data_IF_505247050359
#
_entry.id   IF_505247050359
#
_cell.length_a   1.000
_cell.length_b   1.000
_cell.length_c   1.000
_cell.angle_alpha   90.00
_cell.angle_beta   90.00
_cell.angle_gamma   90.00
#
_symmetry.space_group_name_H-M   'P 1'
#
loop_
_entity.id
_entity.type
_entity.pdbx_description
1 polymer ?
#
# COMPACT_ATOMS: atom_id res chain seq x y z
N UNK A 1 16.61 14.89 -9.88
CA UNK A 1 16.06 15.95 -11.34
C UNK A 1 15.07 14.79 -12.35
N UNK A 2 14.05 15.87 -12.62
CA UNK A 2 13.69 15.32 -13.83
C UNK A 2 14.05 14.97 -14.70
N UNK A 3 13.06 14.07 -15.61
CA UNK A 3 14.06 13.09 -16.50
C UNK A 3 13.40 13.92 -17.99
N UNK A 4 13.82 14.02 -18.82
CA UNK A 4 12.84 14.04 -20.47
C UNK A 4 11.54 13.34 -20.44
N UNK A 5 11.87 12.37 -19.89
CA UNK A 5 10.35 11.07 -20.29
C UNK A 5 9.88 11.77 -18.99
N UNK A 6 9.40 12.14 -18.05
CA UNK A 6 8.73 12.28 -17.13
C UNK A 6 8.06 13.81 -17.52
N UNK A 7 8.92 14.58 -17.99
CA UNK A 7 8.42 16.09 -18.05
C UNK A 7 7.36 15.97 -19.38
N UNK A 8 7.61 14.64 -20.59
CA UNK A 8 6.45 14.50 -21.23
C UNK A 8 5.45 13.55 -20.89
N UNK A 9 4.94 13.59 -19.69
CA UNK A 9 4.02 12.38 -19.47
C UNK A 9 2.64 13.63 -19.72
N UNK A 10 1.59 12.52 -20.31
CA UNK A 10 0.60 13.20 -20.41
C UNK A 10 -0.39 13.64 -19.86
N UNK A 11 -1.31 14.80 -19.79
CA UNK A 11 -2.42 15.62 -18.66
C UNK A 11 -3.03 13.78 -17.72
N UNK A 12 -3.09 14.27 -16.50
CA UNK A 12 -3.24 15.25 -15.56
C UNK A 12 -1.45 15.41 -15.33
N UNK A 13 -0.61 16.84 -15.47
CA UNK A 13 0.53 16.31 -15.02
C UNK A 13 0.82 18.41 -14.15
N UNK A 14 1.89 18.07 -13.59
CA UNK A 14 2.21 19.21 -12.90
C UNK A 14 3.09 20.39 -13.76
N UNK A 15 3.42 19.50 -14.65
CA UNK A 15 4.32 19.96 -15.72
C UNK A 15 5.83 20.46 -15.83
N UNK A 16 6.37 19.95 -14.61
CA UNK A 16 7.51 19.52 -14.62
C UNK A 16 8.69 19.86 -15.86
N UNK A 17 9.81 20.50 -15.30
CA UNK A 17 10.52 20.77 -16.52
C UNK A 17 11.55 20.08 -16.60
N UNK A 18 12.16 19.01 -17.42
CA UNK A 18 13.24 18.35 -17.42
C UNK A 18 14.41 19.10 -16.85
N UNK A 19 15.56 18.48 -15.87
CA UNK A 19 16.38 19.27 -14.84
C UNK A 19 16.23 19.78 -13.97
N UNK A 20 14.85 20.02 -13.62
CA UNK A 20 13.95 20.17 -12.25
C UNK A 20 14.30 19.77 -10.90
N UNK A 21 14.30 20.02 -9.95
CA UNK A 21 14.57 19.39 -8.49
C UNK A 21 13.52 19.71 -7.60
N UNK A 22 12.98 18.58 -7.04
CA UNK A 22 11.78 18.53 -6.00
C UNK A 22 12.05 17.55 -5.06
N UNK A 23 11.56 18.09 -3.60
CA UNK A 23 11.67 17.39 -2.76
C UNK A 23 10.55 15.66 -3.08
N UNK A 24 11.08 14.37 -2.76
CA UNK A 24 10.15 13.37 -2.44
C UNK A 24 8.88 13.87 -1.69
N UNK A 25 8.98 14.04 -0.81
CA UNK A 25 7.65 14.66 0.07
C UNK A 25 6.49 15.52 -0.74
N UNK A 26 7.01 16.32 -1.90
CA UNK A 26 6.54 17.06 -2.24
C UNK A 26 5.56 16.65 -2.96
N UNK A 27 6.37 15.20 -4.00
CA UNK A 27 5.80 14.87 -5.14
C UNK A 27 4.55 13.95 -4.67
N UNK A 28 5.13 13.07 -3.32
CA UNK A 28 4.27 12.73 -2.91
C UNK A 28 2.63 13.07 -2.31
N UNK A 29 3.01 14.35 -2.35
CA UNK A 29 1.58 15.07 -2.09
C UNK A 29 0.94 15.61 -3.66
N UNK A 30 1.86 15.60 -4.67
CA UNK A 30 1.39 16.43 -6.23
C UNK A 30 0.53 15.39 -6.21
N UNK A 31 1.02 13.83 -6.33
CA UNK A 31 0.65 12.54 -7.00
C UNK A 31 -0.47 12.28 -6.16
N UNK A 32 -0.54 12.68 -4.57
CA UNK A 32 -2.19 11.81 -4.26
C UNK A 32 -3.19 12.75 -3.92
N UNK A 33 -2.68 13.68 -4.08
CA UNK A 33 -3.68 15.18 -3.96
C UNK A 33 -4.63 15.98 -5.27
N UNK A 34 -3.07 15.93 -6.48
CA UNK A 34 -4.14 16.06 -7.95
C UNK A 34 -3.67 15.33 -8.79
N UNK A 35 -3.32 13.99 -8.80
CA UNK A 35 -2.87 12.63 -9.62
C UNK A 35 -1.97 13.13 -10.65
N UNK A 36 -1.23 14.15 -10.26
CA UNK A 36 -0.03 14.40 -11.40
C UNK A 36 0.87 12.79 -12.18
N UNK A 37 0.51 13.04 -13.56
CA UNK A 37 1.15 11.53 -13.93
C UNK A 37 2.71 11.94 -14.27
N UNK A 38 3.30 13.03 -14.69
CA UNK A 38 5.11 13.46 -14.40
C UNK A 38 5.41 13.56 -12.96
N UNK A 39 4.62 13.47 -11.82
CA UNK A 39 5.44 13.25 -10.63
C UNK A 39 5.16 11.62 -10.12
N UNK A 40 4.18 10.93 -10.39
CA UNK A 40 4.22 9.35 -9.91
C UNK A 40 5.54 8.83 -11.20
N UNK A 41 6.00 8.93 -12.18
CA UNK A 41 6.95 9.15 -12.88
C UNK A 41 8.38 9.22 -12.58
N UNK A 42 8.26 10.87 -12.11
CA UNK A 42 9.43 11.38 -11.13
C UNK A 42 9.56 10.23 -10.26
N UNK A 43 8.68 10.04 -9.20
CA UNK A 43 9.06 9.16 -8.23
C UNK A 43 9.36 7.78 -8.45
N UNK A 44 9.11 7.03 -9.28
CA UNK A 44 9.18 5.89 -9.85
C UNK A 44 10.81 5.64 -10.35
N UNK A 45 11.30 6.36 -11.24
CA UNK A 45 12.10 6.87 -11.61
C UNK A 45 13.50 7.04 -10.20
N UNK A 46 13.08 8.21 -9.56
CA UNK A 46 13.94 8.31 -7.98
C UNK A 46 14.10 6.93 -7.61
N UNK A 47 13.26 5.98 -7.23
CA UNK A 47 12.88 4.58 -6.64
C UNK A 47 13.75 3.71 -6.98
N UNK A 48 13.09 3.56 -8.49
CA UNK A 48 13.46 2.34 -8.94
C UNK A 48 14.86 2.37 -9.88
N UNK A 49 14.95 3.67 -10.34
CA UNK A 49 16.13 3.84 -11.31
C UNK A 49 15.15 4.08 -12.93
N UNK A 50 14.13 3.14 -12.63
CA UNK A 50 13.33 3.18 -14.08
C UNK A 50 12.09 2.96 -13.63
N UNK A 51 11.09 3.06 -14.81
CA UNK A 51 9.61 2.97 -14.63
C UNK A 51 9.70 1.19 -14.26
N UNK A 52 9.73 0.57 -15.28
CA UNK A 52 9.75 -0.78 -15.29
C UNK A 52 10.38 -1.35 -13.98
N UNK A 53 11.51 -1.26 -13.45
CA UNK A 53 11.89 -1.34 -12.24
C UNK A 53 11.21 -1.05 -11.07
N UNK A 54 10.77 0.08 -10.98
CA UNK A 54 9.67 0.51 -9.86
C UNK A 54 8.42 -0.60 -10.24
N UNK A 55 7.69 -0.90 -11.54
CA UNK A 55 6.63 -1.35 -11.94
C UNK A 55 6.84 -2.95 -11.42
N UNK A 56 7.84 -3.44 -11.73
CA UNK A 56 8.38 -4.90 -11.22
C UNK A 56 8.75 -4.74 -9.08
N UNK A 57 8.61 -3.47 -8.52
CA UNK A 57 8.60 -3.76 -6.99
C UNK A 57 7.13 -3.37 -6.58
N UNK A 58 6.35 -2.49 -7.40
CA UNK A 58 4.73 -2.56 -7.09
C UNK A 58 4.45 -4.03 -7.54
N UNK A 59 4.45 -4.55 -8.19
CA UNK A 59 3.85 -5.98 -8.90
C UNK A 59 4.38 -6.88 -7.78
N UNK A 60 5.69 -6.89 -7.13
CA UNK A 60 6.35 -7.62 -6.14
C UNK A 60 5.57 -7.45 -4.95
N UNK A 61 5.27 -5.91 -4.31
CA UNK A 61 4.71 -5.54 -2.98
C UNK A 61 3.35 -5.79 -2.71
N UNK A 62 2.59 -5.98 -4.44
CA UNK A 62 1.05 -6.39 -4.13
C UNK A 62 1.33 -7.83 -3.95
N UNK A 63 2.10 -8.89 -4.93
CA UNK A 63 1.96 -9.87 -4.08
C UNK A 63 2.23 -10.36 -2.50
N UNK A 64 3.07 -9.61 -1.75
CA UNK A 64 3.54 -9.97 -0.88
C UNK A 64 1.98 -9.66 0.25
N UNK A 65 1.29 -8.68 -0.04
CA UNK A 65 0.07 -7.99 0.49
C UNK A 65 -1.19 -9.26 0.61
N UNK A 66 -0.90 -10.21 -0.78
CA UNK A 66 -1.95 -11.13 -1.05
C UNK A 66 -2.94 -10.37 -2.55
N UNK A 67 -2.27 -9.25 -2.86
CA UNK A 67 -3.50 -9.12 -4.74
C UNK A 67 -2.46 -10.50 -5.12
N UNK A 68 -3.96 -10.85 -5.87
CA UNK A 68 -3.75 -11.72 -6.85
C UNK A 68 -4.43 -11.77 -8.08
N UNK A 69 -4.68 -10.37 -8.56
CA UNK A 69 -5.29 -9.99 -9.62
C UNK A 69 -4.89 -8.79 -10.18
N UNK A 70 -3.82 -8.09 -9.84
CA UNK A 70 -3.01 -7.07 -9.65
C UNK A 70 -1.87 -7.39 -10.85
N UNK A 71 -1.74 -6.72 -11.55
CA UNK A 71 -1.00 -6.58 -12.22
C UNK A 71 -0.33 -4.74 -12.83
N UNK A 72 0.84 -4.39 -12.52
CA UNK A 72 1.04 -2.82 -12.92
C UNK A 72 1.62 -3.11 -13.73
N UNK A 73 2.32 -1.95 -15.11
CA UNK A 73 3.25 -2.04 -15.79
C UNK A 73 3.38 -0.46 -16.04
N UNK A 74 2.35 0.55 -15.48
CA UNK A 74 2.50 1.84 -15.24
C UNK A 74 2.50 2.54 -13.69
N UNK A 75 3.35 3.75 -13.50
CA UNK A 75 3.19 4.08 -11.85
C UNK A 75 2.19 5.18 -11.97
N UNK A 76 1.93 5.74 -12.75
CA UNK A 76 0.68 6.55 -12.88
C UNK A 76 -0.66 5.99 -13.06
N UNK A 77 -0.93 5.09 -13.48
CA UNK A 77 -1.81 4.21 -13.67
C UNK A 77 -2.50 4.52 -15.26
N UNK A 78 -2.06 5.02 -16.24
CA UNK A 78 -2.66 4.94 -17.39
C UNK A 78 -2.25 3.11 -18.18
N UNK A 79 -3.59 3.61 -18.75
CA UNK A 79 -3.49 1.88 -19.31
C UNK A 79 -2.27 2.01 -20.28
N UNK A 80 -2.28 0.65 -19.87
CA UNK A 80 -1.17 -0.07 -20.17
C UNK A 80 -1.32 -1.51 -20.63
N UNK A 81 -0.51 -2.36 -22.14
CA UNK A 81 -0.43 -3.69 -22.08
C UNK A 81 1.23 -4.39 -22.46
N UNK A 82 1.60 -5.80 -22.15
CA UNK A 82 2.64 -6.04 -22.63
C UNK A 82 2.47 -7.28 -22.32
N UNK A 83 3.42 -8.19 -22.94
CA UNK A 83 3.13 -10.10 -23.57
C UNK A 83 2.67 -10.60 -22.24
N UNK A 84 2.60 -10.16 -20.80
CA UNK A 84 2.48 -10.50 -19.23
C UNK A 84 0.84 -10.17 -18.98
N UNK A 85 0.39 -9.46 -19.75
CA UNK A 85 -1.27 -9.13 -20.01
C UNK A 85 -1.25 -7.42 -19.73
N UNK A 86 -2.48 -6.96 -19.26
CA UNK A 86 -2.95 -5.76 -19.73
C UNK A 86 -2.93 -5.10 -17.55
N UNK A 87 -2.27 -3.91 -17.37
CA UNK A 87 -2.16 -2.99 -16.82
C UNK A 87 -3.69 -3.28 -16.02
N UNK A 88 -3.43 -3.80 -14.55
CA UNK A 88 -4.97 -3.75 -13.86
C UNK A 88 -5.34 -4.43 -12.45
N UNK A 89 -6.20 -3.99 -11.99
CA UNK A 89 -6.42 -4.50 -10.68
C UNK A 89 -8.12 -4.67 -10.17
N UNK A 90 -8.12 -5.71 -9.24
CA UNK A 90 -9.39 -6.00 -9.28
C UNK A 90 -9.93 -4.79 -7.56
N UNK A 91 -11.18 -5.11 -7.64
CA UNK A 91 -11.81 -4.38 -6.83
C UNK A 91 -11.56 -4.80 -5.13
N UNK A 92 -11.09 -5.90 -4.67
CA UNK A 92 -10.85 -6.72 -3.16
C UNK A 92 -9.06 -6.52 -3.32
N UNK A 93 -8.30 -6.17 -4.36
CA UNK A 93 -7.20 -6.41 -4.45
C UNK A 93 -6.76 -4.81 -3.98
N UNK A 94 -7.58 -3.80 -4.59
CA UNK A 94 -7.34 -2.39 -4.16
C UNK A 94 -7.85 -1.74 -2.52
N UNK A 95 -8.63 -3.23 -2.14
CA UNK A 95 -9.30 -2.63 -0.98
C UNK A 95 -7.76 -3.16 -0.06
N UNK A 96 -6.76 -3.90 0.00
CA UNK A 96 -5.98 -5.02 0.39
C UNK A 96 -4.58 -3.90 0.38
N UNK A 97 -4.67 -3.29 -0.75
CA UNK A 97 -3.62 -2.12 -0.84
C UNK A 97 -3.79 -1.21 -0.08
N UNK A 98 -4.78 -0.22 -0.27
CA UNK A 98 -5.84 0.57 1.23
C UNK A 98 -5.57 -0.42 2.01
N UNK A 99 -6.23 -1.05 2.60
CA UNK A 99 -5.69 -1.78 3.76
C UNK A 99 -3.99 -1.77 4.52
N UNK A 100 -3.11 -2.44 3.44
CA UNK A 100 -1.76 -2.07 3.97
C UNK A 100 -1.31 -0.61 4.39
N UNK A 101 -1.31 0.38 3.81
CA UNK A 101 -1.31 1.62 3.61
C UNK A 101 -1.51 2.65 5.08
N UNK A 102 -2.79 1.95 5.36
CA UNK A 102 -3.45 2.80 6.28
C UNK A 102 -3.16 1.85 7.29
N UNK A 103 -3.26 1.25 7.79
CA UNK A 103 -3.65 -0.21 9.03
C UNK A 103 -1.81 -1.11 9.33
N UNK A 104 -1.10 -1.51 8.03
CA UNK A 104 0.09 -2.20 8.17
C UNK A 104 1.32 -1.42 7.93
N UNK A 105 1.50 -0.54 7.05
CA UNK A 105 2.54 0.09 6.24
C UNK A 105 3.37 1.00 7.63
N UNK A 106 4.57 0.60 7.87
CA UNK A 106 5.21 1.49 8.95
C UNK A 106 5.23 2.86 8.33
N UNK A 107 5.20 3.29 7.21
CA UNK A 107 4.67 4.69 6.90
C UNK A 107 3.39 5.29 6.72
N UNK A 108 2.73 4.33 7.57
CA UNK A 108 1.34 4.70 7.57
C UNK A 108 0.55 6.32 8.01
N UNK A 109 0.97 6.31 8.54
CA UNK A 109 1.05 8.04 9.89
C UNK A 109 1.25 8.98 8.52
N UNK A 110 2.25 8.89 7.60
CA UNK A 110 2.73 9.76 6.69
C UNK A 110 2.09 9.44 5.70
N UNK A 111 1.14 8.46 5.04
CA UNK A 111 0.56 7.75 3.71
C UNK A 111 -1.15 9.08 4.62
N UNK A 112 -1.32 8.92 5.84
CA UNK A 112 -2.50 9.70 6.38
C UNK A 112 -2.50 10.70 6.67
N UNK A 113 -0.90 11.56 6.73
CA UNK A 113 -1.08 12.68 6.97
C UNK A 113 -1.19 13.53 5.50
N UNK A 114 -0.71 12.86 4.33
CA UNK A 114 -0.79 13.36 2.89
C UNK A 114 -2.03 13.02 2.54
N UNK A 115 -3.32 11.78 2.80
CA UNK A 115 -4.54 11.58 1.94
C UNK A 115 -5.43 12.85 2.44
N UNK A 116 -4.63 12.97 3.69
CA UNK A 116 -6.09 13.86 4.46
C UNK A 116 -5.72 15.22 4.67
N UNK A 117 -4.67 15.85 3.97
CA UNK A 117 -4.57 17.39 3.48
C UNK A 117 -5.36 17.90 2.56
N UNK A 118 -5.77 18.83 2.92
CA UNK A 118 -6.88 19.63 2.25
C UNK A 118 -5.96 19.88 1.09
N UNK A 119 -4.67 20.47 0.92
CA UNK A 119 -4.15 21.19 0.11
C UNK A 119 -2.29 21.24 0.55
N UNK A 120 -1.43 21.57 -0.58
CA UNK A 120 -0.20 21.63 -0.33
C UNK A 120 0.40 22.36 -1.28
N UNK A 121 1.24 23.40 -0.55
CA UNK A 121 1.91 24.06 -1.49
C UNK A 121 3.62 24.35 -1.01
N UNK A 122 4.17 24.10 -2.44
CA UNK A 122 5.50 23.75 -2.60
C UNK A 122 6.06 24.83 -3.53
N UNK A 123 7.53 24.53 -3.53
CA UNK A 123 8.36 25.46 -4.49
C UNK A 123 9.29 24.33 -5.04
N UNK A 124 10.13 24.51 -6.45
CA UNK A 124 10.85 24.04 -7.18
C UNK A 124 12.03 24.36 -6.20
N UNK A 125 13.12 23.77 -6.22
CA UNK A 125 14.28 23.72 -5.28
C UNK A 125 14.94 25.04 -5.60
N UNK A 126 15.11 25.35 -6.53
CA UNK A 126 15.97 26.81 -6.97
C UNK A 126 14.42 28.09 -6.72
N UNK A 127 13.74 28.06 -6.39
CA UNK A 127 12.54 28.80 -6.12
C UNK A 127 11.82 29.23 -7.39
N UNK A 128 12.51 29.45 -8.58
CA UNK A 128 11.73 29.82 -9.77
C UNK A 128 10.88 29.54 -9.86
N UNK A 129 9.38 28.53 -9.48
CA UNK A 129 8.47 28.46 -9.13
C UNK A 129 7.82 27.52 -8.21
N UNK A 130 6.58 28.20 -8.31
CA UNK A 130 6.10 27.43 -7.02
C UNK A 130 4.67 27.07 -7.27
N UNK A 131 4.05 25.67 -6.49
CA UNK A 131 2.82 25.29 -7.23
C UNK A 131 1.83 24.94 -5.62
N UNK A 132 0.34 24.99 -6.05
CA UNK A 132 -0.16 24.51 -5.05
C UNK A 132 -0.84 23.41 -5.44
N UNK A 133 -1.58 22.34 -4.71
CA UNK A 133 -1.96 21.35 -4.91
C UNK A 133 -3.74 20.91 -4.14
N UNK A 134 -4.48 20.40 -4.90
CA UNK A 134 -5.85 20.94 -3.70
C UNK A 134 -6.00 19.22 -3.92
N UNK A 135 -6.88 18.86 -2.42
CA UNK A 135 -7.25 17.84 -2.65
C UNK A 135 -8.23 17.45 -3.45
N UNK A 136 -8.42 16.11 -4.43
CA UNK A 136 -9.63 16.25 -5.13
C UNK A 136 -10.27 15.18 -4.39
N UNK A 137 -10.02 14.21 -3.22
CA UNK A 137 -10.99 13.52 -2.71
C UNK A 137 -12.55 13.87 -1.81
N UNK A 138 -13.31 14.44 -2.46
CA UNK A 138 -13.93 15.15 -1.90
C UNK A 138 -15.35 14.19 -0.95
N UNK A 139 -14.88 12.72 -0.43
CA UNK A 139 -15.46 12.73 0.25
C UNK A 139 -14.82 13.19 2.03
N UNK A 140 -13.76 12.79 1.62
CA UNK A 140 -13.41 13.89 3.15
C UNK A 140 -13.79 14.84 3.40
N UNK A 141 -14.98 15.78 2.81
CA UNK A 141 -15.65 16.97 3.18
C UNK A 141 -17.21 16.40 2.98
N UNK A 142 -17.12 15.27 2.81
CA UNK A 142 -18.80 14.55 2.61
C UNK A 142 -18.98 13.25 3.72
N UNK A 143 -18.09 13.52 4.40
CA UNK A 143 -18.46 12.84 5.51
C UNK A 143 -17.61 12.72 7.27
N UNK A 144 -17.64 12.95 8.16
CA UNK A 144 -16.68 13.32 9.73
C UNK A 144 -15.99 11.96 9.74
N UNK A 145 -16.60 11.30 9.14
CA UNK A 145 -15.95 9.58 9.56
C UNK A 145 -15.06 9.22 8.36
N UNK A 146 -14.78 10.00 7.59
CA UNK A 146 -13.94 9.85 6.28
C UNK A 146 -12.28 9.44 6.71
N UNK A 147 -11.56 9.06 6.82
CA UNK A 147 -10.39 8.63 6.93
C UNK A 147 -9.09 8.27 5.60
N UNK A 148 -9.52 8.02 4.60
CA UNK A 148 -8.38 8.67 3.14
C UNK A 148 -9.11 7.77 2.03
N UNK A 149 -8.49 7.83 0.95
CA UNK A 149 -8.84 7.85 -0.24
C UNK A 149 -8.09 8.29 -1.45
N UNK A 150 -8.54 7.78 -2.53
CA UNK A 150 -7.80 7.96 -3.67
C UNK A 150 -9.00 7.75 -4.96
N UNK A 151 -8.86 8.91 -5.87
CA UNK A 151 -9.57 8.61 -7.33
C UNK A 151 -8.86 8.45 -8.29
N UNK A 152 -9.40 7.75 -9.15
CA UNK A 152 -8.86 7.24 -10.69
C UNK A 152 -9.84 7.43 -11.22
N UNK A 153 -9.79 7.56 -13.03
CA UNK A 153 -9.85 7.65 -14.25
C UNK A 153 -9.36 7.41 -15.15
N UNK A 154 -9.68 6.67 -16.41
CA UNK A 154 -8.87 6.41 -17.22
C UNK A 154 -10.34 6.18 -18.32
N UNK A 155 -10.28 6.26 -19.66
CA UNK A 155 -11.19 6.00 -20.77
C UNK A 155 -11.73 4.19 -20.64
N UNK A 156 -10.81 3.42 -20.29
CA UNK A 156 -11.64 2.11 -20.30
C UNK A 156 -11.61 1.68 -18.44
N UNK A 157 -11.10 2.49 -17.48
CA UNK A 157 -11.44 1.95 -16.23
C UNK A 157 -12.87 3.02 -15.73
N UNK A 158 -13.49 3.97 -16.31
CA UNK A 158 -14.24 4.53 -15.97
C UNK A 158 -13.67 5.00 -14.50
N UNK A 159 -14.15 6.03 -14.09
CA UNK A 159 -14.40 6.54 -12.46
C UNK A 159 -14.36 5.49 -11.85
N UNK A 160 -12.96 5.08 -10.85
CA UNK A 160 -12.72 4.71 -9.37
C UNK A 160 -12.29 5.46 -8.53
N UNK A 161 -12.84 4.57 -6.99
CA UNK A 161 -12.56 5.08 -6.13
C UNK A 161 -12.35 3.82 -5.22
N UNK A 162 -11.22 4.70 -4.04
CA UNK A 162 -11.01 3.16 -2.69
C UNK A 162 -10.84 4.20 -1.93
N UNK A 163 -12.03 4.30 -0.79
CA UNK A 163 -12.29 5.18 0.37
C UNK A 163 -11.99 3.59 1.19
N UNK A 164 -11.89 4.61 2.83
CA UNK A 164 -11.64 4.31 4.03
C UNK A 164 -12.35 5.14 5.22
N UNK A 165 -12.75 4.55 6.08
CA UNK A 165 -13.33 5.65 6.90
C UNK A 165 -13.61 4.57 8.22
N UNK A 166 -13.84 5.74 9.40
CA UNK A 166 -13.91 5.11 10.83
C UNK A 166 -14.88 5.26 11.05
N UNK A 167 -15.94 4.53 11.35
CA UNK A 167 -17.55 4.34 11.80
C UNK A 167 -17.76 3.30 13.14
N UNK A 168 -18.32 4.20 14.19
CA UNK A 168 -18.46 2.80 15.09
C UNK A 168 -17.15 2.36 15.84
N UNK A 169 -16.27 3.00 15.70
CA UNK A 169 -14.79 2.43 16.20
C UNK A 169 -14.23 1.20 15.47
N UNK A 170 -14.83 0.97 14.41
CA UNK A 170 -14.92 0.27 13.23
C UNK A 170 -14.00 0.86 12.24
N UNK A 171 -13.08 0.26 11.37
CA UNK A 171 -12.10 1.14 10.20
C UNK A 171 -12.90 0.11 9.08
N UNK A 172 -13.80 0.80 8.33
CA UNK A 172 -13.86 0.20 6.99
C UNK A 172 -13.37 0.41 5.34
N UNK A 173 -13.28 -0.17 4.60
CA UNK A 173 -12.27 0.40 3.33
C UNK A 173 -13.63 -0.69 2.05
N UNK A 174 -13.42 0.07 1.00
CA UNK A 174 -14.36 -0.16 -0.31
C UNK A 174 -14.03 0.62 -1.40
N UNK A 175 -14.01 -0.15 -2.35
CA UNK A 175 -13.20 -0.19 -3.59
C UNK A 175 -14.39 -0.15 -4.92
N UNK A 176 -14.37 1.07 -5.30
CA UNK A 176 -15.46 1.22 -6.68
C UNK A 176 -14.33 1.22 -7.80
N UNK A 177 -14.73 0.26 -9.06
CA UNK A 177 -14.36 0.27 -9.88
C UNK A 177 -14.99 0.14 -11.18
N UNK A 178 -14.92 1.13 -12.12
CA UNK A 178 -16.09 1.41 -13.01
C UNK A 178 -17.23 2.15 -12.65
N UNK A 179 -17.22 2.86 -12.29
CA UNK A 179 -18.45 3.51 -11.45
C UNK A 179 -18.81 5.22 -12.35
N UNK A 180 -18.62 4.42 -13.31
CA UNK A 180 -19.47 5.09 -14.38
C UNK A 180 -18.55 5.85 -15.39
N UNK A 181 -18.79 6.50 -16.77
CA UNK A 181 -17.68 7.62 -17.39
C UNK A 181 -18.57 8.86 -17.68
N UNK A 182 -17.63 9.63 -18.14
CA UNK A 182 -18.48 11.40 -18.08
C UNK A 182 -19.27 11.70 -18.55
N UNK A 183 -19.96 12.48 -17.90
CA UNK A 183 -21.49 12.81 -17.11
C UNK A 183 -21.75 12.04 -15.39
N UNK A 184 -20.96 11.33 -14.74
CA UNK A 184 -21.90 10.38 -13.80
C UNK A 184 -20.59 10.36 -13.04
N UNK A 185 -19.47 11.67 -12.71
CA UNK A 185 -18.33 11.43 -11.72
C UNK A 185 -18.61 11.50 -10.61
N UNK A 186 -20.26 11.86 -10.28
CA UNK A 186 -20.57 11.79 -8.68
C UNK A 186 -20.94 10.67 -7.94
N UNK A 187 -20.69 9.51 -9.04
CA UNK A 187 -21.89 8.20 -8.59
C UNK A 187 -21.04 7.57 -7.43
N UNK A 188 -19.41 7.44 -7.69
CA UNK A 188 -18.61 6.92 -7.14
C UNK A 188 -18.62 7.64 -5.43
N UNK A 189 -19.25 8.53 -4.82
CA UNK A 189 -19.70 9.68 -4.25
C UNK A 189 -20.89 9.09 -3.20
N UNK A 190 -21.97 8.90 -4.04
CA UNK A 190 -23.17 8.37 -3.40
C UNK A 190 -23.26 6.92 -3.22
N UNK A 191 -22.39 5.79 -3.94
CA UNK A 191 -22.15 4.71 -4.08
C UNK A 191 -21.66 4.38 -2.38
N UNK A 192 -20.28 5.24 -2.40
CA UNK A 192 -19.56 5.46 -1.21
C UNK A 192 -20.30 5.24 0.13
N UNK A 193 -21.49 6.57 0.15
CA UNK A 193 -22.52 6.91 1.06
C UNK A 193 -23.20 5.61 1.51
N UNK A 194 -23.65 4.61 0.26
CA UNK A 194 -24.33 3.80 0.76
C UNK A 194 -24.13 2.75 1.42
N UNK A 195 -22.75 2.39 0.56
CA UNK A 195 -21.39 1.12 1.30
C UNK A 195 -21.39 1.26 2.64
N UNK A 196 -20.88 2.45 3.01
CA UNK A 196 -20.68 2.92 4.15
C UNK A 196 -21.28 2.95 5.49
N UNK A 197 -22.69 3.43 4.33
CA UNK A 197 -23.90 3.46 5.66
C UNK A 197 -24.70 1.80 5.75
N UNK A 198 -24.51 1.09 5.00
CA UNK A 198 -24.96 -0.56 4.44
C UNK A 198 -23.79 -1.12 5.59
N UNK A 199 -22.65 -1.07 5.39
CA UNK A 199 -21.76 -1.37 6.23
C UNK A 199 -21.84 -0.92 7.62
N UNK A 200 -21.99 -0.19 7.66
CA UNK A 200 -22.07 -0.26 9.08
C UNK A 200 -23.42 -0.10 10.05
N UNK A 201 -24.53 -0.26 9.33
CA UNK A 201 -25.75 -0.97 9.99
C UNK A 201 -26.05 -2.48 10.00
N UNK A 202 -24.94 -3.26 8.83
CA UNK A 202 -25.40 -4.47 9.19
C UNK A 202 -24.07 -5.75 9.35
N UNK A 203 -22.81 -4.68 9.67
CA UNK A 203 -21.61 -5.78 9.58
C UNK A 203 -21.69 -6.41 10.91
N UNK A 204 -21.64 -7.40 11.42
CA UNK A 204 -21.29 -8.19 12.65
C UNK A 204 -19.49 -8.17 12.67
N UNK A 205 -19.37 -7.85 13.84
CA UNK A 205 -17.82 -8.06 14.27
C UNK A 205 -17.78 -9.27 14.76
N UNK A 206 -16.90 -9.87 14.64
CA UNK A 206 -16.40 -11.25 15.24
C UNK A 206 -14.69 -11.15 15.89
N UNK A 207 -14.33 -11.21 16.88
CA UNK A 207 -12.93 -10.96 17.21
C UNK A 207 -12.06 -12.03 16.75
N UNK A 208 -11.36 -11.99 15.71
CA UNK A 208 -10.44 -13.07 15.80
C UNK A 208 -9.36 -12.52 16.32
N UNK A 209 -8.73 -13.78 17.01
CA UNK A 209 -7.41 -13.68 17.46
C UNK A 209 -6.39 -14.22 16.40
N UNK A 210 -5.24 -13.86 15.99
CA UNK A 210 -4.71 -14.64 15.33
C UNK A 210 -3.61 -15.25 16.57
N UNK A 211 -3.14 -16.89 15.61
CA UNK A 211 -2.32 -17.47 16.23
C UNK A 211 -1.07 -17.25 16.56
N UNK A 212 -0.08 -17.69 17.37
CA UNK A 212 1.21 -17.06 17.66
C UNK A 212 1.95 -17.31 16.25
N UNK A 213 2.57 -16.29 15.73
CA UNK A 213 3.02 -15.97 14.82
C UNK A 213 4.31 -16.88 14.38
N UNK A 214 4.48 -17.01 13.91
CA UNK A 214 6.18 -18.54 13.66
C UNK A 214 6.87 -17.32 13.28
N UNK A 215 8.69 -17.46 14.22
CA UNK A 215 9.53 -16.68 13.95
C UNK A 215 10.41 -17.15 12.60
N UNK A 216 11.04 -16.00 11.73
CA UNK A 216 12.26 -16.43 10.62
C UNK A 216 13.60 -16.47 11.34
N UNK A 217 14.05 -17.40 10.21
CA UNK A 217 15.22 -17.19 10.17
C UNK A 217 16.01 -16.21 9.46
N UNK A 218 16.82 -15.62 9.97
CA UNK A 218 17.26 -14.40 9.18
C UNK A 218 19.03 -14.78 9.01
N UNK A 219 19.09 -14.96 7.65
CA UNK A 219 20.60 -15.20 7.18
C UNK A 219 21.18 -14.10 7.12
N UNK A 220 22.56 -13.81 7.13
CA UNK A 220 23.85 -12.56 7.51
C UNK A 220 24.57 -12.96 5.81
N UNK A 221 25.02 -11.86 5.26
CA UNK A 221 25.82 -12.06 4.13
C UNK A 221 27.27 -12.30 4.62
N UNK A 222 27.66 -12.36 5.95
CA UNK A 222 28.80 -12.82 5.83
C UNK A 222 28.98 -14.90 6.18
N UNK A 223 29.27 -15.43 6.29
CA UNK A 223 29.62 -16.81 5.96
C UNK A 223 30.02 -17.30 7.62
N UNK A 224 30.48 -16.74 8.36
CA UNK A 224 30.70 -17.21 9.82
C UNK A 224 29.95 -16.31 10.69
N UNK A 225 28.87 -15.95 10.37
CA UNK A 225 27.75 -15.15 10.98
C UNK A 225 26.85 -16.26 10.93
N UNK A 226 26.43 -16.78 12.28
CA UNK A 226 25.36 -18.07 12.97
C UNK A 226 23.82 -16.91 12.16
N UNK A 227 23.11 -18.01 11.86
CA UNK A 227 21.83 -17.45 11.20
C UNK A 227 20.76 -17.03 12.88
N UNK A 228 20.07 -15.91 12.48
CA UNK A 228 19.42 -15.21 14.36
C UNK A 228 17.81 -15.66 13.31
N UNK A 229 17.15 -15.44 14.36
CA UNK A 229 16.09 -15.30 14.64
C UNK A 229 14.89 -14.25 14.82
N UNK A 230 13.94 -13.48 13.92
CA UNK A 230 13.58 -12.67 14.13
C UNK A 230 12.18 -12.97 14.34
N UNK A 231 11.48 -12.07 14.95
CA UNK A 231 9.94 -12.48 15.90
C UNK A 231 9.15 -11.66 14.36
N UNK A 232 8.20 -12.55 13.93
CA UNK A 232 6.91 -12.10 13.45
C UNK A 232 5.60 -11.30 14.17
N UNK A 233 5.03 -10.57 13.36
CA UNK A 233 3.46 -10.11 13.94
C UNK A 233 2.24 -9.77 12.85
N UNK A 234 1.53 -10.30 13.37
CA UNK A 234 0.24 -10.45 12.07
C UNK A 234 -0.43 -9.73 13.21
N UNK A 235 -1.17 -8.15 12.11
CA UNK A 235 -2.51 -7.46 13.10
C UNK A 235 -3.40 -7.89 12.54
N UNK A 236 -4.43 -9.48 13.29
CA UNK A 236 -5.67 -9.35 12.38
C UNK A 236 -6.24 -8.77 13.57
N UNK A 237 -6.96 -7.69 12.83
CA UNK A 237 -8.06 -6.87 13.68
C UNK A 237 -9.55 -7.32 12.88
N UNK A 238 -10.56 -7.13 14.04
CA UNK A 238 -11.39 -8.05 13.36
C UNK A 238 -12.06 -8.45 12.12
N UNK A 239 -12.58 -9.32 11.81
CA UNK A 239 -12.84 -9.65 10.22
C UNK A 239 -14.60 -9.62 10.48
N UNK A 240 -14.97 -8.55 9.65
CA UNK A 240 -16.17 -8.17 8.70
C UNK A 240 -16.93 -9.40 8.53
N UNK A 241 -18.10 -10.11 9.65
CA UNK A 241 -18.84 -10.99 8.25
C UNK A 241 -19.94 -10.47 7.27
N UNK A 242 -19.85 -11.21 6.16
CA UNK A 242 -20.74 -10.53 5.24
C UNK A 242 -22.47 -10.45 5.81
N UNK A 243 -22.90 -9.49 5.73
CA UNK A 243 -24.57 -9.79 6.32
C UNK A 243 -25.11 -10.43 5.52
N UNK A 244 -25.81 -11.27 5.98
CA UNK A 244 -26.63 -12.66 5.92
C UNK A 244 -25.92 -13.50 5.65
N UNK A 245 -25.11 -14.06 6.13
CA UNK A 245 -24.00 -15.16 6.01
C UNK A 245 -24.26 -15.75 7.72
N UNK A 246 -25.25 -16.08 8.11
CA UNK A 246 -25.54 -16.23 9.37
C UNK A 246 -25.28 -17.83 9.53
N UNK A 247 -25.04 -18.91 8.54
CA UNK A 247 -24.58 -20.06 9.12
C UNK A 247 -23.16 -20.82 9.38
N UNK A 248 -22.25 -19.73 9.92
CA UNK A 248 -20.90 -19.51 10.02
C UNK A 248 -20.73 -19.59 11.18
N UNK A 249 -20.86 -20.73 12.26
CA UNK A 249 -19.88 -20.57 13.59
C UNK A 249 -18.21 -19.89 13.69
N UNK A 250 -18.13 -19.26 14.74
CA UNK A 250 -16.55 -18.67 14.83
C UNK A 250 -16.07 -19.82 14.61
N UNK A 251 -16.10 -20.86 15.13
CA UNK A 251 -15.58 -22.46 15.79
C UNK A 251 -14.95 -22.73 13.99
N UNK A 252 -15.31 -22.18 12.60
CA UNK A 252 -15.04 -22.79 10.87
C UNK A 252 -14.05 -22.37 10.97
N UNK A 253 -13.15 -20.84 11.77
CA UNK A 253 -12.17 -20.09 11.34
C UNK A 253 -10.96 -21.14 11.09
N UNK A 254 -10.02 -21.09 10.06
CA UNK A 254 -8.86 -21.71 10.00
C UNK A 254 -7.69 -20.80 9.38
N UNK A 255 -6.85 -20.97 10.09
CA UNK A 255 -5.43 -19.66 10.40
C UNK A 255 -4.59 -20.87 9.56
N UNK A 256 -3.96 -20.68 8.20
CA UNK A 256 -3.08 -21.02 7.65
C UNK A 256 -1.37 -19.65 7.57
N UNK A 257 -0.44 -20.23 7.93
CA UNK A 257 1.27 -19.24 7.78
C UNK A 257 1.69 -19.74 6.06
N UNK A 258 1.65 -18.98 5.50
CA UNK A 258 2.71 -19.04 4.40
C UNK A 258 3.62 -17.74 4.68
N UNK A 259 4.35 -18.46 5.47
CA UNK A 259 6.13 -17.50 5.45
C UNK A 259 7.22 -18.13 5.15
N UNK A 260 8.04 -17.09 4.82
CA UNK A 260 9.44 -17.89 4.22
C UNK A 260 10.07 -18.48 5.36
N UNK A 261 11.05 -19.45 5.25
CA UNK A 261 11.71 -20.37 6.08
C UNK A 261 13.11 -19.47 6.68
N UNK A 262 12.98 -18.62 5.95
CA UNK A 262 14.55 -17.88 6.08
C UNK A 262 14.37 -16.74 5.12
N UNK A 263 15.07 -15.32 5.51
CA UNK A 263 15.20 -14.06 5.31
C UNK A 263 16.34 -13.89 5.24
N UNK A 264 17.04 -12.89 4.03
CA UNK A 264 18.34 -12.38 4.14
C UNK A 264 18.38 -10.76 5.00
N UNK A 265 19.15 -11.01 5.94
CA UNK A 265 19.45 -9.56 6.33
C UNK A 265 20.04 -8.30 5.38
N UNK A 266 19.47 -7.32 5.52
CA UNK A 266 19.07 -6.30 6.62
C UNK A 266 17.56 -6.82 6.25
N UNK A 267 16.74 -6.89 7.80
CA UNK A 267 15.21 -7.09 7.94
C UNK A 267 15.03 -5.56 8.23
N UNK A 268 14.03 -5.12 7.87
CA UNK A 268 13.46 -3.92 8.72
C UNK A 268 12.31 -3.96 9.39
N UNK A 269 11.84 -3.39 10.46
CA UNK A 269 10.21 -3.25 11.34
C UNK A 269 9.08 -3.29 9.95
N UNK A 270 8.26 -4.03 10.07
CA UNK A 270 7.37 -3.96 9.20
C UNK A 270 7.38 -4.16 8.03
N UNK A 271 8.51 -4.91 7.80
CA UNK A 271 8.48 -5.81 6.63
C UNK A 271 8.11 -6.75 6.46
N UNK A 272 7.38 -7.42 4.96
CA UNK A 272 6.81 -8.15 5.03
C UNK A 272 7.75 -9.30 4.69
N UNK A 273 7.33 -10.39 5.75
CA UNK A 273 8.02 -12.04 5.54
C UNK A 273 7.18 -12.75 4.89
N UNK A 274 5.58 -12.66 5.01
CA UNK A 274 4.85 -13.75 4.51
C UNK A 274 3.42 -13.32 4.53
N UNK A 275 2.48 -14.64 4.60
CA UNK A 275 0.71 -13.99 4.94
C UNK A 275 0.34 -15.12 5.76
N UNK A 276 -0.60 -14.35 6.30
CA UNK A 276 -1.80 -14.93 7.19
C UNK A 276 -3.04 -15.39 6.32
N UNK A 277 -3.25 -16.44 6.02
CA UNK A 277 -4.11 -17.04 5.18
C UNK A 277 -5.48 -17.22 6.05
N UNK A 278 -6.52 -16.75 5.98
CA UNK A 278 -7.50 -16.85 6.76
C UNK A 278 -8.91 -17.37 6.56
N UNK A 279 -9.58 -18.47 6.90
CA UNK A 279 -10.35 -19.75 5.91
C UNK A 279 -11.49 -19.14 7.28
N UNK A 280 -12.76 -19.45 6.23
CA UNK A 280 -13.78 -19.97 6.91
C UNK A 280 -14.73 -20.93 6.21
N UNK A 281 -14.55 -22.37 6.83
CA UNK A 281 -14.85 -23.81 5.78
C UNK A 281 -13.53 -23.60 5.02
N UNK A 282 -14.10 -23.81 3.61
CA UNK A 282 -13.27 -23.49 2.64
C UNK A 282 -13.35 -22.53 2.12
N UNK A 283 -13.97 -21.16 2.21
CA UNK A 283 -13.85 -19.90 1.63
C UNK A 283 -12.65 -19.02 2.60
N UNK A 284 -11.89 -18.60 1.25
CA UNK A 284 -10.94 -17.75 2.25
C UNK A 284 -10.78 -16.61 2.35
N UNK A 285 -11.52 -15.90 3.27
CA UNK A 285 -11.98 -14.59 3.52
C UNK A 285 -11.30 -13.50 3.67
N UNK A 286 -9.82 -13.65 4.45
CA UNK A 286 -8.67 -12.87 4.15
C UNK A 286 -7.33 -13.55 3.96
N UNK A 287 -6.60 -12.14 3.59
CA UNK A 287 -5.30 -12.54 3.79
C UNK A 287 -4.02 -11.48 4.96
N UNK A 288 -3.70 -11.61 5.26
CA UNK A 288 -3.27 -10.40 6.61
C UNK A 288 -2.01 -11.10 6.38
N UNK A 289 -0.87 -9.95 5.98
CA UNK A 289 0.32 -9.66 6.10
C UNK A 289 0.58 -9.96 7.78
N UNK A 290 2.31 -11.12 7.15
CA UNK A 290 2.83 -11.11 8.65
C UNK A 290 4.25 -10.41 8.01
N UNK A 291 4.55 -9.52 9.45
CA UNK A 291 5.87 -8.73 9.26
C UNK A 291 7.15 -8.99 10.12
N UNK A 292 7.76 -8.30 9.89
CA UNK A 292 9.09 -8.59 10.84
C UNK A 292 8.54 -7.47 12.45
N UNK A 293 8.65 -7.97 12.79
CA UNK A 293 8.59 -7.47 14.71
C UNK A 293 9.61 -6.39 14.74
N UNK A 294 10.77 -6.37 14.78
CA UNK A 294 12.04 -5.80 14.93
C UNK A 294 12.85 -5.45 13.61
N UNK A 295 14.36 -4.93 13.45
CA UNK A 295 15.05 -4.85 12.50
C UNK A 295 16.51 -6.01 13.20
N UNK A 296 16.90 -6.37 11.92
CA UNK A 296 18.18 -6.86 12.03
C UNK A 296 19.34 -6.63 10.73
N UNK A 297 20.03 -5.98 11.59
CA UNK A 297 20.94 -5.24 10.65
C UNK A 297 21.63 -6.17 9.93
N UNK A 298 22.48 -6.02 8.84
CA UNK A 298 23.82 -7.18 8.26
C UNK A 298 24.36 -7.34 9.02
N UNK A 299 25.35 -8.22 9.15
CA UNK A 299 26.44 -8.78 9.65
C UNK A 299 27.59 -8.60 9.01
N UNK A 300 28.45 -7.67 8.89
CA UNK A 300 29.88 -7.45 7.58
C UNK A 300 30.79 -8.15 8.21
N UNK A 301 31.48 -8.55 7.10
CA UNK A 301 33.29 -8.91 7.57
C UNK A 301 34.20 -8.08 9.00
N UNK A 302 33.52 -6.82 8.84
CA UNK A 302 34.23 -5.54 9.15
C UNK A 302 33.65 -5.77 11.46
N UNK A 303 32.69 -6.06 11.16
CA UNK A 303 32.02 -6.58 12.47
C UNK A 303 32.61 -7.72 12.77
N UNK A 304 32.77 -8.55 12.27
CA UNK A 304 33.36 -9.62 12.82
C UNK A 304 34.40 -9.23 13.23
N UNK A 305 35.44 -8.92 12.28
CA UNK A 305 36.86 -8.09 12.87
C UNK A 305 37.07 -7.52 13.88
N UNK A 306 36.00 -6.62 14.46
CA UNK A 306 35.70 -5.90 15.70
C UNK A 306 35.19 -7.14 17.01
N UNK A 307 34.74 -7.73 16.62
CA UNK A 307 34.36 -9.35 17.52
C UNK A 307 35.12 -9.88 17.83
N UNK A 308 36.32 -10.02 16.88
CA UNK A 308 37.63 -11.25 17.32
C UNK A 308 38.06 -10.30 18.40
N UNK A 309 38.72 -8.85 17.95
CA UNK A 309 39.54 -8.37 18.68
C UNK A 309 39.08 -7.62 19.92
N UNK A 310 37.59 -7.73 20.08
CA UNK A 310 37.27 -7.26 21.14
C UNK A 310 37.30 -8.20 22.07
N UNK A 311 37.47 -10.04 22.04
CA UNK A 311 37.54 -11.31 22.87
C UNK A 311 38.91 -11.26 22.76
N UNK A 312 39.92 -10.68 21.82
CA UNK A 312 40.91 -11.09 22.23
C UNK A 312 42.04 -9.92 23.35
N UNK A 313 40.71 -8.71 23.61
CA UNK A 313 41.71 -7.77 24.77
C UNK A 313 40.64 -7.90 25.67
N UNK A 314 39.76 -8.89 25.98
CA UNK A 314 39.63 -9.81 27.34
C UNK A 314 40.14 -10.53 27.49
#
# INVERSE_FOLDING_TARGET
AVSSYAAKQPEVRLGAQEGESYTLEDMLYAMMLESYNDTAVMIAEHIGGSVEVFADMMNRKAREIGCHSTYFITPNGLDAQDESGGHGTSADDLARIMRYCILVSPERDMFLKITQSSSHTFAEKSGSRTFSCVNHNAFLNMSSEALSGKTGFTCDAGYCYVGAANKNGHTYIWSLLGCGWPGKQTYKWKDSKTLLSYAGEHAQYTELSAPESPNVTVNYSSKSAKPGNICTKCNLSGIVAEAGDTEGKVDDIRYVYNVADSVKAPVYTGEVVGSLFVYRGRKLIDIVPVTAAEKKTDVCFMDEILLVLRRAAM
#
